data_IF_905894202337
#
_entry.id   IF_905894202337
#
_cell.length_a   1.000
_cell.length_b   1.000
_cell.length_c   1.000
_cell.angle_alpha   90.00
_cell.angle_beta   90.00
_cell.angle_gamma   90.00
#
_symmetry.space_group_name_H-M   'P 1'
#
loop_
_entity.id
_entity.type
_entity.pdbx_description
1 polymer ?
#
# COMPACT_ATOMS: atom_id res chain seq x y z
N UNK A 1 -20.44 -15.96 -13.83
CA UNK A 1 -19.79 -14.96 -14.21
C UNK A 1 -19.65 -13.81 -13.24
N UNK A 2 -20.84 -13.73 -12.59
CA UNK A 2 -21.26 -12.38 -11.35
C UNK A 2 -20.53 -12.49 -10.31
N UNK A 3 -20.71 -14.24 -10.01
CA UNK A 3 -20.00 -14.48 -8.29
C UNK A 3 -18.27 -14.04 -8.47
N UNK A 4 -17.58 -14.89 -9.50
CA UNK A 4 -16.33 -14.61 -9.64
C UNK A 4 -15.85 -13.05 -9.69
N UNK A 5 -16.48 -12.57 -10.20
CA UNK A 5 -16.33 -10.88 -9.83
C UNK A 5 -16.30 -10.29 -8.73
N UNK A 6 -17.44 -11.13 -7.93
CA UNK A 6 -17.78 -10.40 -6.24
C UNK A 6 -16.33 -11.03 -5.51
N UNK A 7 -15.84 -12.20 -5.91
CA UNK A 7 -15.09 -13.18 -5.05
C UNK A 7 -13.56 -12.15 -5.17
N UNK A 8 -13.53 -11.79 -5.97
CA UNK A 8 -12.07 -11.04 -6.86
C UNK A 8 -12.39 -9.91 -6.09
N UNK A 9 -13.31 -9.09 -5.65
CA UNK A 9 -13.48 -7.64 -4.96
C UNK A 9 -13.64 -7.77 -3.45
N UNK A 10 -13.84 -9.48 -2.84
CA UNK A 10 -13.33 -9.28 -1.61
C UNK A 10 -11.87 -9.45 -1.62
N UNK A 11 -11.61 -10.52 -2.19
CA UNK A 11 -10.03 -10.75 -2.66
C UNK A 11 -9.32 -9.70 -2.20
N UNK A 12 -9.10 -8.62 -3.17
CA UNK A 12 -8.31 -7.48 -3.55
C UNK A 12 -8.78 -6.38 -2.12
N UNK A 13 -9.96 -6.54 -1.31
CA UNK A 13 -10.16 -5.52 -0.31
C UNK A 13 -9.25 -6.23 0.75
N UNK A 14 -9.30 -7.20 0.76
CA UNK A 14 -8.70 -8.29 1.86
C UNK A 14 -6.96 -7.81 1.70
N UNK A 15 -6.45 -7.87 0.57
CA UNK A 15 -4.96 -7.58 0.42
C UNK A 15 -4.82 -6.10 0.85
N UNK A 16 -5.85 -5.14 0.27
CA UNK A 16 -5.70 -3.99 0.64
C UNK A 16 -5.44 -3.66 2.43
N UNK A 17 -6.34 -4.25 3.11
CA UNK A 17 -6.72 -4.44 4.47
C UNK A 17 -5.41 -5.28 4.93
N UNK A 18 -4.67 -5.99 4.62
CA UNK A 18 -3.33 -6.70 5.13
C UNK A 18 -2.44 -6.10 4.91
N UNK A 19 -2.27 -5.24 3.81
CA UNK A 19 -1.14 -4.15 2.93
C UNK A 19 -1.17 -3.04 4.86
N UNK A 20 -2.66 -2.22 4.85
CA UNK A 20 -2.65 -1.43 6.18
C UNK A 20 -2.01 -1.78 7.35
N UNK A 21 -2.44 -3.55 7.63
CA UNK A 21 -1.93 -3.97 8.88
C UNK A 21 -0.33 -4.03 9.15
N UNK A 22 0.49 -4.23 7.98
CA UNK A 22 1.55 -4.42 7.65
C UNK A 22 2.37 -3.18 7.18
N UNK A 23 1.68 -2.13 7.02
CA UNK A 23 2.20 -0.84 6.85
C UNK A 23 2.20 -0.54 8.49
N UNK A 24 1.41 -0.64 9.14
CA UNK A 24 0.96 0.01 10.31
C UNK A 24 1.97 -0.77 11.56
N UNK A 25 2.46 -2.07 11.28
CA UNK A 25 3.54 -2.98 11.99
C UNK A 25 4.37 -2.59 11.89
N UNK A 26 5.25 -2.27 10.67
CA UNK A 26 6.52 -1.86 10.48
C UNK A 26 6.52 -0.55 10.78
N UNK A 27 5.60 0.54 10.81
CA UNK A 27 5.69 1.60 11.24
C UNK A 27 6.09 2.05 13.03
N UNK A 28 5.45 0.99 13.49
CA UNK A 28 5.83 0.44 14.80
C UNK A 28 6.96 0.14 15.36
N UNK A 29 7.48 -0.95 14.47
CA UNK A 29 8.97 -1.06 15.03
C UNK A 29 10.08 -0.40 14.03
N UNK A 30 9.87 0.44 13.15
CA UNK A 30 10.76 1.28 13.20
C UNK A 30 10.43 2.35 13.88
N UNK A 31 9.67 2.70 14.82
CA UNK A 31 9.73 3.77 15.91
C UNK A 31 10.17 3.38 17.20
N UNK A 32 10.67 1.98 17.44
CA UNK A 32 11.06 1.22 18.33
C UNK A 32 12.77 1.39 18.08
N UNK A 33 12.80 1.21 16.93
CA UNK A 33 14.55 0.98 16.63
C UNK A 33 15.01 2.11 16.70
N UNK A 34 14.03 3.11 16.24
CA UNK A 34 14.39 4.79 16.15
C UNK A 34 14.83 5.23 18.17
N UNK A 35 14.05 4.86 18.69
CA UNK A 35 13.98 4.75 20.15
C UNK A 35 15.38 4.09 20.80
N UNK A 36 15.54 2.94 20.19
CA UNK A 36 16.86 2.07 20.27
C UNK A 36 18.19 2.98 19.90
N UNK A 37 17.84 4.06 18.99
CA UNK A 37 19.33 5.12 18.81
C UNK A 37 19.52 4.13 17.57
N UNK A 38 18.90 3.11 16.52
CA UNK A 38 19.10 2.46 15.35
C UNK A 38 18.60 3.16 14.46
N UNK A 39 19.80 3.79 13.02
CA UNK A 39 19.80 4.25 12.15
C UNK A 39 18.59 3.81 10.95
N UNK A 40 18.25 4.92 10.90
CA UNK A 40 17.17 4.46 9.49
C UNK A 40 17.54 3.35 8.23
N UNK A 41 19.13 3.59 7.91
CA UNK A 41 19.07 2.83 6.57
C UNK A 41 19.37 1.00 7.22
N UNK A 42 18.95 1.31 8.69
CA UNK A 42 19.06 -0.60 9.55
C UNK A 42 17.40 -0.86 10.16
N UNK A 43 16.87 -0.19 9.30
CA UNK A 43 15.06 -0.35 9.14
C UNK A 43 14.97 -1.39 8.52
N UNK A 44 13.60 -2.32 9.13
CA UNK A 44 13.36 -3.23 7.79
C UNK A 44 12.75 -2.47 6.90
N UNK A 45 13.00 -3.26 5.58
CA UNK A 45 12.33 -2.56 4.57
C UNK A 45 10.78 -1.78 4.47
N UNK A 46 10.28 -1.24 4.13
CA UNK A 46 8.95 -1.08 3.41
C UNK A 46 7.75 -2.16 2.72
N UNK A 47 6.78 -2.59 3.46
CA UNK A 47 6.04 -3.33 2.47
C UNK A 47 5.93 -2.56 1.13
N UNK A 48 6.00 -3.08 0.54
CA UNK A 48 5.44 -3.28 -0.52
C UNK A 48 3.75 -3.54 -1.06
N UNK A 49 3.30 -1.93 -1.63
CA UNK A 49 1.76 -2.55 -2.40
C UNK A 49 1.68 -3.51 -3.50
N UNK A 50 0.69 -4.29 -3.01
CA UNK A 50 0.40 -5.09 -4.21
C UNK A 50 -0.23 -4.71 -5.12
N UNK A 51 -0.21 -4.91 -6.03
CA UNK A 51 -0.89 -4.38 -7.40
C UNK A 51 -2.44 -5.18 -7.49
N UNK A 52 -3.27 -5.09 -8.24
CA UNK A 52 -4.61 -5.09 -8.23
C UNK A 52 -4.36 -6.13 -8.95
N UNK A 53 -4.64 -7.69 -8.50
CA UNK A 53 -4.95 -8.63 -9.26
C UNK A 53 -5.72 -8.40 -10.54
N UNK A 54 -5.06 -8.72 -11.87
CA UNK A 54 -6.28 -8.44 -13.02
C UNK A 54 -7.24 -9.62 -13.33
N UNK A 55 -8.77 -10.03 -14.04
CA UNK A 55 -9.07 -10.33 -13.98
C UNK A 55 -8.63 -11.19 -15.22
N UNK A 56 -8.81 -12.67 -15.25
CA UNK A 56 -8.46 -13.47 -16.89
C UNK A 56 -9.20 -12.63 -17.98
N UNK A 57 -8.29 -12.75 -18.88
CA UNK A 57 -9.33 -11.83 -20.16
C UNK A 57 -10.38 -12.44 -20.37
N UNK A 58 -10.68 -14.00 -20.18
CA UNK A 58 -11.75 -14.52 -20.34
C UNK A 58 -13.68 -14.10 -19.90
N UNK A 59 -13.03 -13.12 -18.54
CA UNK A 59 -14.17 -12.42 -17.83
C UNK A 59 -13.80 -11.12 -18.46
N UNK A 60 -13.03 -10.68 -18.93
CA UNK A 60 -13.44 -9.08 -19.84
C UNK A 60 -13.55 -8.91 -21.22
N UNK A 61 -15.05 -8.89 -21.11
CA UNK A 61 -15.16 -8.93 -22.67
C UNK A 61 -14.94 -7.79 -23.46
N UNK A 62 -14.38 -7.35 -24.24
CA UNK A 62 -13.58 -6.71 -25.06
C UNK A 62 -13.96 -4.75 -24.38
N UNK A 63 -13.16 -4.86 -23.98
CA UNK A 63 -12.12 -3.53 -24.82
C UNK A 63 -10.83 -3.49 -23.15
N UNK A 64 -9.42 -4.21 -23.96
CA UNK A 64 -8.17 -4.01 -23.45
C UNK A 64 -7.87 -2.08 -23.62
N UNK A 65 -8.29 -1.58 -22.63
CA UNK A 65 -8.21 -0.21 -22.32
C UNK A 65 -6.75 0.39 -21.54
N UNK A 66 -6.04 0.66 -22.04
CA UNK A 66 -4.38 0.97 -21.17
C UNK A 66 -4.62 2.12 -20.55
N UNK A 67 -3.95 2.44 -19.91
CA UNK A 67 -3.40 3.64 -18.67
C UNK A 67 -4.35 3.29 -17.23
N UNK A 68 -3.68 3.64 -16.45
CA UNK A 68 -2.28 4.35 -16.22
C UNK A 68 -1.92 4.23 -14.54
N UNK A 69 -0.76 4.02 -14.15
CA UNK A 69 0.08 3.93 -13.12
C UNK A 69 0.91 5.84 -12.83
N UNK A 70 -0.08 6.49 -12.05
CA UNK A 70 0.78 7.52 -11.10
C UNK A 70 -0.50 7.84 -10.36
N UNK A 71 0.18 8.09 -9.36
CA UNK A 71 -0.28 9.14 -7.80
C UNK A 71 0.22 8.49 -6.70
N UNK A 72 1.05 9.16 -6.29
CA UNK A 72 1.47 10.39 -6.09
C UNK A 72 1.97 10.53 -4.55
N UNK A 73 3.48 10.45 -4.08
CA UNK A 73 4.03 10.75 -3.47
C UNK A 73 3.92 12.13 -2.64
N UNK A 74 2.69 12.23 -1.21
CA UNK A 74 2.94 13.75 -0.78
C UNK A 74 3.34 13.84 0.07
N UNK A 75 4.73 13.57 0.64
CA UNK A 75 5.21 14.02 1.67
C UNK A 75 4.79 15.26 1.73
N UNK A 76 3.95 15.21 2.91
CA UNK A 76 3.68 16.81 3.94
C UNK A 76 4.80 17.00 4.62
N UNK A 77 6.09 17.08 4.85
CA UNK A 77 6.64 17.53 6.05
C UNK A 77 6.10 19.04 6.00
N UNK A 78 5.53 19.67 7.29
CA UNK A 78 5.26 20.75 7.73
C UNK A 78 5.94 21.07 8.72
N UNK A 79 6.96 21.60 8.63
CA UNK A 79 7.82 22.04 10.39
C UNK A 79 6.77 22.54 11.30
N UNK A 80 7.23 22.40 12.96
CA UNK A 80 7.03 23.27 13.77
C UNK A 80 7.85 24.45 14.44
N UNK A 81 7.24 25.34 13.68
CA UNK A 81 7.35 26.90 14.14
C UNK A 81 6.61 27.01 15.55
N UNK A 82 7.64 27.43 16.69
CA UNK A 82 8.08 27.29 17.92
C UNK A 82 7.96 29.06 18.05
N UNK A 83 6.61 29.91 18.10
CA UNK A 83 7.41 31.19 18.30
C UNK A 83 7.28 31.50 19.62
N UNK A 84 8.06 31.97 20.48
CA UNK A 84 8.65 33.20 21.43
C UNK A 84 7.46 33.28 22.84
#
# INVERSE_FOLDING_TARGET
KKQAKEAFKVQWKKICTDHVLALEIWTMECAKLTEAGIAASQHPKKPARAHKLQLPAEFQGRKAGRDQGVEGSDSVASNSEMDE
#
